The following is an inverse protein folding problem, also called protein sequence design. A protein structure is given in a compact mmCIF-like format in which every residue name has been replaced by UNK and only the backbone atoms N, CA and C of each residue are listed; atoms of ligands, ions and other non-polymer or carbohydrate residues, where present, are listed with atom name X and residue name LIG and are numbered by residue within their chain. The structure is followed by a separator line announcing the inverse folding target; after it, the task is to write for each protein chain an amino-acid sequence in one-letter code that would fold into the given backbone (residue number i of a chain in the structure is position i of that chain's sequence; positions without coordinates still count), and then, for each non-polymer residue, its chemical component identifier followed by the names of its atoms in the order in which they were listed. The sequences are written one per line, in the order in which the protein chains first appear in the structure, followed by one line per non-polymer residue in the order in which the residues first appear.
data_IF_977207152665
#
_entry.id   IF_977207152665
#
_cell.length_a   1.000
_cell.length_b   1.000
_cell.length_c   1.000
_cell.angle_alpha   90.00
_cell.angle_beta   90.00
_cell.angle_gamma   90.00
#
_symmetry.space_group_name_H-M   'P 1'
#
loop_
_entity.id
_entity.type
_entity.pdbx_description
1 polymer ?
#
# COMPACT_ATOMS: atom_id res chain seq x y z
N UNK A 1 24.62 -11.14 -14.16
CA UNK A 1 24.17 -9.52 -13.78
C UNK A 1 23.16 -9.12 -14.26
N UNK A 2 23.48 -8.74 -15.64
CA UNK A 2 22.58 -7.97 -16.88
C UNK A 2 21.08 -8.86 -16.47
N UNK A 3 20.90 -10.31 -17.47
CA UNK A 3 19.79 -11.32 -17.07
C UNK A 3 19.13 -10.81 -15.51
N UNK A 4 19.79 -11.32 -14.46
CA UNK A 4 19.06 -10.85 -13.24
C UNK A 4 18.61 -9.55 -12.79
N UNK A 5 18.87 -8.63 -13.71
CA UNK A 5 18.31 -7.31 -13.72
C UNK A 5 17.05 -7.36 -14.46
N UNK A 6 16.98 -7.28 -15.55
CA UNK A 6 15.99 -7.74 -16.40
C UNK A 6 15.27 -8.73 -16.23
N UNK A 7 15.13 -10.13 -15.17
CA UNK A 7 14.38 -9.92 -14.78
C UNK A 7 13.18 -9.98 -13.66
N UNK A 8 14.65 -9.34 -12.52
CA UNK A 8 13.65 -8.24 -11.41
C UNK A 8 12.80 -7.20 -12.20
N UNK A 9 13.44 -6.22 -13.23
CA UNK A 9 12.81 -5.32 -14.20
C UNK A 9 11.30 -6.06 -14.23
N UNK A 10 11.52 -7.28 -15.19
CA UNK A 10 10.21 -7.80 -15.81
C UNK A 10 8.52 -8.15 -14.47
N UNK A 11 9.63 -8.64 -13.49
CA UNK A 11 8.83 -8.67 -12.07
C UNK A 11 7.90 -7.86 -11.83
N UNK A 12 9.09 -6.69 -11.10
CA UNK A 12 8.52 -5.51 -10.85
C UNK A 12 6.63 -4.78 -11.82
N UNK A 13 7.66 -4.61 -12.80
CA UNK A 13 7.00 -4.18 -13.85
C UNK A 13 5.55 -5.01 -14.42
N UNK A 14 5.66 -6.48 -14.04
CA UNK A 14 3.97 -7.12 -14.12
C UNK A 14 2.84 -6.91 -12.65
N UNK A 15 3.59 -6.23 -11.79
CA UNK A 15 3.24 -5.70 -10.44
C UNK A 15 3.43 -7.20 -9.73
N UNK A 16 4.44 -7.93 -9.84
CA UNK A 16 4.56 -8.64 -9.02
C UNK A 16 5.43 -8.29 -8.26
N UNK A 17 5.16 -8.56 -6.46
CA UNK A 17 6.43 -8.35 -5.24
C UNK A 17 8.05 -9.38 -5.35
N UNK A 18 8.62 -8.18 -6.20
CA UNK A 18 10.23 -9.09 -6.20
C UNK A 18 11.06 -8.67 -4.61
N UNK A 19 11.68 -10.29 -4.44
CA UNK A 19 12.96 -9.84 -3.52
C UNK A 19 13.79 -8.52 -3.08
N UNK A 20 12.97 -7.87 -2.20
CA UNK A 20 13.60 -6.68 -1.66
C UNK A 20 15.40 -7.09 -1.38
N UNK A 21 15.38 -7.58 -1.01
CA UNK A 21 17.27 -8.03 -0.62
C UNK A 21 17.86 -8.76 -1.76
N UNK A 22 17.58 -9.06 -2.91
CA UNK A 22 17.84 -9.39 -4.28
C UNK A 22 18.26 -7.93 -4.82
N UNK A 23 17.31 -7.30 -5.19
CA UNK A 23 17.31 -5.80 -5.88
C UNK A 23 18.66 -4.88 -5.17
N UNK A 24 18.65 -5.04 -3.69
CA UNK A 24 19.29 -4.22 -2.99
C UNK A 24 20.71 -4.93 -3.15
N UNK A 25 21.07 -6.24 -3.41
CA UNK A 25 22.33 -7.19 -3.78
C UNK A 25 23.11 -6.45 -4.64
N UNK A 26 22.00 -6.96 -5.74
CA UNK A 26 22.48 -6.19 -6.90
C UNK A 26 22.59 -4.79 -7.28
N UNK A 27 22.52 -4.04 -6.46
CA UNK A 27 22.12 -2.27 -6.82
C UNK A 27 23.71 -2.45 -5.93
N UNK A 28 24.16 -2.37 -5.10
CA UNK A 28 25.34 -2.68 -4.19
C UNK A 28 26.62 -3.59 -5.28
N UNK A 29 26.08 -4.88 -5.64
CA UNK A 29 27.31 -4.92 -6.79
C UNK A 29 27.80 -3.83 -7.93
N UNK A 30 26.72 -3.78 -8.70
CA UNK A 30 26.64 -2.44 -9.85
C UNK A 30 27.16 -1.56 -9.41
N UNK A 31 26.94 -0.91 -8.13
CA UNK A 31 27.73 0.37 -7.48
C UNK A 31 28.76 0.12 -7.16
N UNK A 32 29.30 -0.61 -6.58
CA UNK A 32 30.99 -1.16 -6.18
C UNK A 32 31.55 -0.99 -7.85
N UNK A 33 31.17 -1.85 -9.13
CA UNK A 33 31.51 -1.98 -10.21
C UNK A 33 31.74 -1.07 -10.63
N UNK A 34 30.60 0.21 -10.36
CA UNK A 34 30.74 1.64 -11.12
C UNK A 34 32.21 2.23 -10.31
N UNK A 35 32.18 2.50 -9.05
CA UNK A 35 33.09 3.18 -8.52
C UNK A 35 34.47 2.27 -8.69
N UNK A 36 34.71 1.29 -9.26
CA UNK A 36 35.96 0.57 -9.78
C UNK A 36 35.85 0.94 -11.07
N UNK A 37 35.41 1.41 -12.20
CA UNK A 37 35.69 1.57 -13.49
C UNK A 37 35.44 2.63 -13.45
N UNK A 38 34.87 3.95 -12.87
CA UNK A 38 34.67 5.17 -12.99
C UNK A 38 35.98 6.02 -13.21
N UNK A 39 36.77 5.79 -11.92
CA UNK A 39 38.05 6.60 -12.03
C UNK A 39 39.06 6.27 -13.19
N UNK A 40 38.98 4.96 -13.65
CA UNK A 40 40.05 4.49 -14.70
C UNK A 40 39.81 5.21 -15.86
N UNK A 41 38.79 5.75 -16.16
CA UNK A 41 38.58 6.86 -17.54
C UNK A 41 39.51 8.03 -16.73
N UNK A 42 39.55 8.60 -16.02
CA UNK A 42 41.17 9.60 -15.50
C UNK A 42 41.89 9.15 -16.22
N UNK A 43 42.22 7.88 -15.07
CA UNK A 43 44.15 7.28 -15.31
C UNK A 43 44.28 7.18 -16.82
N UNK A 44 43.37 6.18 -17.68
CA UNK A 44 43.53 6.55 -19.11
C UNK A 44 43.76 7.54 -19.93
N UNK A 45 42.63 8.80 -19.98
CA UNK A 45 43.04 9.75 -20.40
C UNK A 45 44.26 10.51 -20.02
N UNK A 46 44.81 10.27 -18.91
CA UNK A 46 46.57 10.86 -18.07
C UNK A 46 47.28 9.96 -18.65
N UNK A 47 47.40 8.75 -19.21
CA UNK A 47 47.72 7.60 -19.65
C UNK A 47 48.35 8.19 -21.33
N UNK A 48 46.80 8.31 -22.08
CA UNK A 48 46.79 8.89 -23.38
C UNK A 48 47.97 10.22 -23.57
N UNK A 49 48.18 10.83 -22.20
CA UNK A 49 48.39 12.26 -22.74
C UNK A 49 50.09 11.64 -22.91
N UNK A 50 50.68 10.45 -22.15
CA UNK A 50 52.13 10.53 -22.16
C UNK A 50 53.11 9.47 -23.02
N UNK A 51 52.19 8.67 -23.89
CA UNK A 51 52.09 7.95 -24.19
C UNK A 51 52.78 8.03 -25.52
N UNK A 52 53.86 7.52 -25.95
CA UNK A 52 54.55 7.57 -27.45
C UNK A 52 53.18 7.27 -28.83
N UNK A 53 53.36 8.20 -29.78
CA UNK A 53 52.60 8.14 -31.28
C UNK A 53 52.07 6.75 -31.44
N UNK A 54 53.22 5.94 -31.79
CA UNK A 54 52.51 4.92 -32.19
C UNK A 54 51.35 3.91 -30.98
N UNK A 55 51.62 4.32 -29.88
CA UNK A 55 50.88 3.49 -28.90
C UNK A 55 49.39 4.44 -28.93
N UNK A 56 49.33 5.50 -29.18
CA UNK A 56 48.40 6.31 -28.76
C UNK A 56 46.69 5.55 -29.15
N UNK A 57 46.92 5.26 -30.54
CA UNK A 57 45.68 4.44 -31.11
C UNK A 57 45.20 3.10 -29.88
N UNK A 58 45.60 2.70 -29.83
CA UNK A 58 45.53 1.75 -29.22
C UNK A 58 45.13 2.05 -27.70
N UNK A 59 45.46 2.97 -27.15
CA UNK A 59 45.09 3.71 -25.41
C UNK A 59 43.42 4.42 -25.72
N UNK A 60 43.37 4.67 -26.92
CA UNK A 60 41.94 5.70 -27.76
C UNK A 60 40.90 4.47 -27.79
N UNK A 61 41.40 3.33 -28.35
CA UNK A 61 40.43 2.22 -28.25
C UNK A 61 39.80 1.80 -26.81
N UNK A 62 41.20 2.14 -25.92
CA UNK A 62 40.44 1.47 -24.48
C UNK A 62 39.82 2.29 -24.06
N UNK A 63 40.31 3.89 -24.18
CA UNK A 63 39.34 4.54 -23.52
C UNK A 63 38.12 4.45 -23.90
N UNK A 64 37.66 4.49 -25.06
CA UNK A 64 36.36 4.32 -25.92
C UNK A 64 35.26 3.37 -24.88
N UNK A 65 36.14 1.76 -25.42
CA UNK A 65 35.79 0.97 -24.31
C UNK A 65 35.44 0.96 -22.92
N UNK A 66 36.10 1.67 -22.50
CA UNK A 66 35.99 2.00 -21.00
C UNK A 66 35.00 2.79 -20.55
N UNK A 67 34.92 3.70 -21.34
CA UNK A 67 33.87 5.33 -21.45
C UNK A 67 32.40 4.15 -21.78
N UNK A 68 32.40 3.46 -23.00
CA UNK A 68 30.75 2.64 -22.89
C UNK A 68 30.72 1.67 -21.69
N UNK A 69 31.38 1.26 -21.14
CA UNK A 69 31.62 0.02 -19.86
C UNK A 69 31.00 1.02 -19.19
N UNK A 70 31.41 2.76 -18.67
CA UNK A 70 30.73 2.76 -17.65
C UNK A 70 29.94 3.48 -17.68
N UNK A 71 29.38 4.33 -19.06
CA UNK A 71 27.93 4.58 -19.16
C UNK A 71 26.92 3.51 -19.16
N UNK A 72 27.42 2.07 -19.62
CA UNK A 72 26.36 1.00 -19.10
C UNK A 72 26.04 0.79 -17.61
N UNK A 73 27.05 0.64 -16.80
CA UNK A 73 27.32 0.49 -15.51
C UNK A 73 26.39 1.82 -15.03
N UNK A 74 26.54 2.89 -15.08
CA UNK A 74 25.85 3.88 -14.71
C UNK A 74 24.28 4.03 -14.84
N UNK A 75 23.92 3.54 -16.11
CA UNK A 75 22.43 3.04 -16.71
C UNK A 75 21.92 1.71 -15.75
N UNK A 76 22.54 0.63 -15.72
CA UNK A 76 21.96 -0.08 -14.60
C UNK A 76 21.84 0.09 -13.32
N UNK A 77 22.80 0.56 -12.81
CA UNK A 77 22.75 1.38 -11.44
C UNK A 77 21.40 1.79 -11.41
N UNK A 78 21.40 3.19 -12.40
CA UNK A 78 20.18 3.75 -12.65
C UNK A 78 18.71 3.38 -12.76
N UNK A 79 18.71 1.83 -13.40
CA UNK A 79 17.83 1.28 -13.68
C UNK A 79 17.01 0.62 -12.38
N UNK A 80 18.05 0.37 -11.45
CA UNK A 80 17.90 -0.97 -10.18
C UNK A 80 17.44 0.47 -9.08
N UNK A 81 17.65 1.29 -9.10
CA UNK A 81 16.81 2.52 -8.12
C UNK A 81 15.72 2.79 -9.05
N UNK A 82 15.10 2.66 -9.53
CA UNK A 82 13.55 2.99 -10.52
C UNK A 82 13.23 1.35 -10.22
N UNK A 83 13.37 0.23 -10.64
CA UNK A 83 12.78 -0.86 -10.05
C UNK A 83 12.96 -0.91 -8.60
N UNK A 84 13.56 -0.34 -7.39
CA UNK A 84 13.62 -0.76 -6.29
C UNK A 84 12.39 0.57 -5.95
N UNK A 85 12.18 1.41 -6.03
CA UNK A 85 11.04 2.76 -6.23
C UNK A 85 10.00 2.35 -6.50
N UNK A 86 9.80 1.37 -7.64
CA UNK A 86 8.54 0.45 -8.44
C UNK A 86 8.22 -0.70 -7.54
N UNK A 87 8.94 -1.36 -6.44
CA UNK A 87 8.83 -2.70 -5.96
C UNK A 87 8.17 -1.97 -4.65
N UNK A 88 8.76 -0.64 -4.18
CA UNK A 88 8.35 -0.35 -3.21
C UNK A 88 6.81 -0.07 -3.19
N UNK A 89 6.56 1.01 -4.57
CA UNK A 89 4.94 1.04 -4.79
C UNK A 89 4.59 -0.20 -4.65
N UNK A 90 4.84 -1.09 -5.50
CA UNK A 90 3.67 -2.29 -5.35
C UNK A 90 3.46 -2.71 -4.43
N UNK A 91 4.42 -3.18 -3.28
CA UNK A 91 4.25 -3.30 -1.65
C UNK A 91 3.46 -2.68 -0.90
N UNK A 92 3.26 -1.61 -1.20
CA UNK A 92 2.10 -0.62 -0.41
C UNK A 92 0.91 -0.69 -1.21
N UNK A 93 0.59 -1.16 -2.74
CA UNK A 93 -0.54 -1.32 -3.26
C UNK A 93 -1.39 -2.39 -2.55
N UNK A 94 -0.38 -3.40 -2.24
CA UNK A 94 -0.64 -4.66 -1.63
C UNK A 94 -1.05 -4.38 -0.29
N UNK A 95 -0.40 -3.69 0.56
CA UNK A 95 -0.56 -3.68 1.59
C UNK A 95 -1.88 -2.66 2.35
N UNK A 96 -2.09 -1.93 0.97
CA UNK A 96 -3.67 -0.73 0.63
C UNK A 96 -4.97 -1.92 0.58
N UNK A 97 -4.28 -2.63 -0.35
CA UNK A 97 -5.35 -4.43 -0.42
C UNK A 97 -5.61 -4.81 1.06
N UNK A 98 -4.82 -4.97 1.50
CA UNK A 98 -5.24 -6.26 2.91
C UNK A 98 -5.63 -4.81 4.27
N UNK A 99 -5.50 -3.80 3.54
CA UNK A 99 -5.78 -3.07 4.96
C UNK A 99 -7.45 -2.16 5.04
N UNK A 100 -7.92 -2.49 3.50
CA UNK A 100 -9.22 -2.13 2.88
C UNK A 100 -10.50 -3.93 2.88
N UNK A 101 -9.48 -4.39 2.61
CA UNK A 101 -10.04 -5.85 3.31
C UNK A 101 -10.64 -5.93 5.04
N UNK A 102 -9.41 -5.63 5.77
CA UNK A 102 -9.43 -5.56 7.16
C UNK A 102 -10.58 -4.28 7.90
N UNK A 103 -10.39 -3.67 7.38
CA UNK A 103 -11.52 -2.14 7.32
C UNK A 103 -12.71 -3.11 7.07
N UNK A 104 -13.10 -3.88 6.19
CA UNK A 104 -14.57 -4.44 5.49
C UNK A 104 -14.91 -5.25 6.75
N UNK A 105 -14.05 -6.40 7.42
CA UNK A 105 -14.46 -7.00 7.98
C UNK A 105 -14.56 -5.91 9.34
N UNK A 106 -13.84 -5.35 9.76
CA UNK A 106 -13.62 -4.41 10.95
C UNK A 106 -15.88 -3.66 11.03
N UNK A 107 -15.48 -3.27 9.65
CA UNK A 107 -16.63 -2.86 9.89
C UNK A 107 -18.36 -3.82 9.80
N UNK A 108 -17.87 -5.09 9.37
CA UNK A 108 -18.84 -6.02 9.81
C UNK A 108 -19.24 -6.46 10.83
N UNK A 109 -18.18 -6.84 11.80
CA UNK A 109 -18.11 -7.31 13.33
C UNK A 109 -18.43 -5.81 13.78
N UNK A 110 -18.14 -4.24 13.45
CA UNK A 110 -18.60 -3.41 14.51
C UNK A 110 -20.39 -3.57 14.45
N UNK A 111 -20.69 -3.58 12.72
CA UNK A 111 -22.12 -3.87 12.60
C UNK A 111 -22.71 -4.45 13.51
N UNK A 112 -22.22 -6.10 13.77
CA UNK A 112 -22.81 -6.74 14.53
C UNK A 112 -22.36 -6.46 15.81
N UNK A 113 -21.82 -6.42 16.43
CA UNK A 113 -21.48 -5.51 17.51
C UNK A 113 -22.36 -4.67 18.28
N UNK A 114 -22.38 -3.80 17.56
CA UNK A 114 -23.46 -2.50 17.59
C UNK A 114 -24.94 -3.19 18.04
N UNK A 115 -25.36 -4.54 17.46
CA UNK A 115 -26.79 -4.83 17.35
C UNK A 115 -26.47 -5.73 18.22
N UNK A 116 -25.71 -6.68 18.76
CA UNK A 116 -25.77 -7.71 19.53
C UNK A 116 -25.50 -7.06 21.39
N UNK A 117 -24.31 -6.13 21.35
CA UNK A 117 -24.56 -5.44 22.67
C UNK A 117 -24.91 -4.84 23.08
N UNK A 118 -26.34 -4.16 22.83
CA UNK A 118 -27.75 -3.38 23.71
C UNK A 118 -28.32 -4.73 23.85
N UNK A 119 -28.97 -5.99 22.62
CA UNK A 119 -29.28 -7.12 22.70
C UNK A 119 -29.19 -7.52 23.96
N UNK A 120 -28.01 -7.97 24.08
CA UNK A 120 -27.38 -9.02 24.90
C UNK A 120 -27.34 -8.01 26.50
N UNK A 121 -27.28 -7.14 26.96
CA UNK A 121 -27.63 -5.89 27.74
C UNK A 121 -28.93 -5.96 28.55
N UNK A 122 -30.28 -6.24 27.41
CA UNK A 122 -31.38 -5.88 27.80
C UNK A 122 -31.68 -7.10 28.59
N UNK A 123 -31.41 -8.01 27.56
CA UNK A 123 -31.52 -9.83 28.01
C UNK A 123 -31.18 -10.12 29.56
N UNK A 124 -30.09 -9.60 29.58
CA UNK A 124 -29.53 -9.85 30.88
C UNK A 124 -29.49 -9.26 31.97
N UNK A 125 -30.42 -7.85 31.47
CA UNK A 125 -31.26 -7.15 32.51
C UNK A 125 -32.54 -7.78 32.92
N UNK A 126 -33.16 -7.97 32.16
CA UNK A 126 -34.28 -8.81 32.16
C UNK A 126 -34.20 -9.99 32.94
N UNK A 127 -33.47 -10.67 32.36
CA UNK A 127 -32.92 -11.95 32.99
C UNK A 127 -32.18 -12.27 34.35
N UNK A 128 -31.97 -10.95 35.16
CA UNK A 128 -31.84 -10.97 36.60
C UNK A 128 -33.51 -11.23 37.36
N UNK A 129 -33.31 -11.70 38.53
CA UNK A 129 -34.16 -12.66 39.06
C UNK A 129 -34.27 -12.14 40.41
N UNK A 130 -34.61 -10.22 40.47
CA UNK A 130 -35.02 -9.58 41.29
C UNK A 130 -36.59 -9.83 42.15
N UNK A 131 -36.75 -10.10 42.82
CA UNK A 131 -38.82 -10.55 43.05
C UNK A 131 -39.34 -9.34 43.24
N UNK A 132 -38.84 -8.04 43.40
CA UNK A 132 -39.55 -6.73 42.67
C UNK A 132 -39.59 -6.74 41.56
N UNK A 133 -38.78 -6.81 40.17
CA UNK A 133 -39.00 -7.18 38.66
C UNK A 133 -39.97 -7.92 38.86
N UNK A 134 -40.09 -9.56 39.04
CA UNK A 134 -40.75 -10.53 38.79
C UNK A 134 -42.53 -9.95 39.16
N UNK A 135 -42.76 -9.20 40.28
CA UNK A 135 -44.07 -8.87 40.79
C UNK A 135 -44.63 -7.88 39.81
N UNK A 136 -43.83 -7.33 39.69
CA UNK A 136 -43.94 -5.71 38.67
C UNK A 136 -44.45 -6.26 37.15
N UNK A 137 -44.28 -7.33 36.81
CA UNK A 137 -43.88 -8.09 35.06
C UNK A 137 -45.23 -8.92 34.84
N UNK A 138 -46.20 -9.07 36.23
CA UNK A 138 -46.64 -10.20 36.22
C UNK A 138 -48.12 -10.30 35.11
N UNK A 139 -47.96 -9.11 34.46
CA UNK A 139 -49.20 -9.40 33.34
C UNK A 139 -48.38 -10.16 31.77
N UNK A 140 -49.01 -10.50 30.85
CA UNK A 140 -48.16 -10.98 29.65
C UNK A 140 -48.16 -9.60 28.78
N UNK A 141 -48.51 -8.70 28.83
CA UNK A 141 -48.98 -7.20 28.20
C UNK A 141 -47.81 -6.73 28.49
N UNK A 142 -47.75 -6.26 30.00
CA UNK A 142 -46.62 -6.01 30.29
C UNK A 142 -44.98 -6.06 30.18
N UNK A 143 -45.20 -7.65 30.08
CA UNK A 143 -43.51 -8.27 29.27
C UNK A 143 -43.15 -7.84 27.88
N UNK A 144 -44.43 -8.05 27.06
CA UNK A 144 -44.20 -8.20 25.19
C UNK A 144 -43.94 -6.26 25.19
N UNK A 145 -44.33 -5.38 25.89
CA UNK A 145 -44.39 -3.83 25.65
C UNK A 145 -43.09 -3.52 26.30
N UNK A 146 -42.59 -3.74 27.12
CA UNK A 146 -41.46 -3.29 27.84
C UNK A 146 -40.32 -4.17 27.64
N UNK A 147 -40.05 -5.49 27.71
CA UNK A 147 -39.48 -6.65 27.46
C UNK A 147 -38.73 -6.59 25.76
N UNK A 148 -40.02 -6.81 24.74
CA UNK A 148 -39.76 -6.70 23.26
C UNK A 148 -39.43 -5.23 22.82
N UNK A 149 -40.42 -4.07 23.50
CA UNK A 149 -40.10 -2.89 22.99
C UNK A 149 -38.84 -2.09 23.27
N UNK A 150 -38.40 -2.38 24.64
CA UNK A 150 -36.94 -2.55 25.23
C UNK A 150 -35.82 -3.34 24.14
N UNK A 151 -36.49 -3.80 23.85
CA UNK A 151 -35.27 -4.52 22.88
C UNK A 151 -35.16 -3.96 21.43
N UNK A 152 -36.49 -3.97 20.79
CA UNK A 152 -36.80 -3.52 19.39
C UNK A 152 -36.11 -2.07 19.11
N UNK A 153 -37.19 -1.30 20.35
CA UNK A 153 -36.68 0.18 20.27
C UNK A 153 -34.52 0.66 19.84
N UNK A 154 -34.02 0.01 20.49
CA UNK A 154 -32.46 0.44 20.17
C UNK A 154 -31.99 -0.26 19.26
N UNK A 155 -32.32 -1.27 18.32
CA UNK A 155 -31.99 -2.18 17.01
C UNK A 155 -32.73 -0.99 16.00
N UNK A 156 -33.83 -0.84 16.57
CA UNK A 156 -34.23 -0.26 15.11
C UNK A 156 -33.87 1.34 14.95
N UNK A 157 -33.66 2.24 15.67
CA UNK A 157 -32.82 3.27 16.19
C UNK A 157 -31.31 3.24 15.74
N UNK A 158 -30.57 1.66 16.05
CA UNK A 158 -28.82 1.57 15.19
C UNK A 158 -29.53 1.71 13.83
N UNK A 159 -30.27 0.73 13.31
CA UNK A 159 -30.56 0.27 11.81
C UNK A 159 -30.90 1.40 11.10
N UNK A 160 -31.85 2.30 11.55
CA UNK A 160 -31.90 3.77 11.12
C UNK A 160 -30.65 4.93 11.35
N UNK A 161 -29.79 4.86 12.10
CA UNK A 161 -28.75 5.63 12.25
C UNK A 161 -28.02 5.25 10.90
N UNK A 162 -27.60 3.92 10.69
CA UNK A 162 -26.33 3.14 10.36
C UNK A 162 -27.02 3.94 8.28
N UNK A 163 -28.32 3.74 8.21
CA UNK A 163 -29.17 3.83 6.99
C UNK A 163 -28.69 5.19 6.83
N UNK A 164 -28.88 6.40 7.61
CA UNK A 164 -28.62 7.54 7.14
C UNK A 164 -27.36 8.25 7.07
N UNK A 165 -26.34 7.74 7.86
CA UNK A 165 -24.71 7.59 7.80
C UNK A 165 -24.43 7.42 6.65
N UNK A 166 -24.98 6.22 6.05
CA UNK A 166 -23.85 5.57 5.02
C UNK A 166 -24.88 6.20 3.71
N UNK A 167 -25.96 7.49 3.95
CA UNK A 167 -26.68 8.31 2.48
C UNK A 167 -25.75 9.31 2.81
N UNK A 168 -25.20 9.49 3.76
CA UNK A 168 -24.46 10.83 4.00
C UNK A 168 -22.88 10.54 3.19
N UNK A 169 -22.56 9.59 3.55
CA UNK A 169 -21.30 9.09 2.99
C UNK A 169 -20.60 8.83 1.61
N UNK A 170 -22.05 8.39 1.06
CA UNK A 170 -22.43 8.38 -0.52
C UNK A 170 -22.64 9.85 -1.07
N UNK A 171 -23.19 10.71 -0.59
CA UNK A 171 -23.25 11.94 -0.94
C UNK A 171 -21.41 12.99 -1.34
N UNK A 172 -21.20 12.63 -0.18
CA UNK A 172 -20.05 13.31 0.37
C UNK A 172 -18.85 12.46 -0.88
N UNK A 173 -18.53 11.53 -1.75
CA UNK A 173 -18.34 11.23 -2.46
C UNK A 173 -18.42 11.56 -3.80
N UNK A 174 -19.80 11.35 -3.89
CA UNK A 174 -20.15 12.13 -5.33
C UNK A 174 -19.65 14.08 -5.32
N UNK A 175 -20.26 14.68 -4.22
CA UNK A 175 -19.26 16.40 -4.36
C UNK A 175 -17.72 16.22 -4.66
N UNK A 176 -17.24 15.14 -4.32
CA UNK A 176 -15.63 15.60 -3.81
C UNK A 176 -15.21 14.36 -5.24
N UNK A 177 -15.96 14.52 -6.13
CA UNK A 177 -15.51 13.89 -7.80
C UNK A 177 -16.25 14.93 -8.79
N UNK A 178 -16.55 16.04 -8.48
CA UNK A 178 -17.09 17.03 -9.47
C UNK A 178 -16.41 18.26 -9.60
N UNK A 179 -15.37 18.38 -9.14
CA UNK A 179 -14.48 19.57 -9.82
C UNK A 179 -13.06 19.56 -11.09
N UNK A 180 -12.80 19.47 -11.81
CA UNK A 180 -12.07 19.28 -12.54
C UNK A 180 -12.71 19.54 -14.36
N UNK A 181 -13.83 19.79 -14.22
CA UNK A 181 -14.28 20.26 -16.22
C UNK A 181 -14.76 21.50 -16.14
N UNK A 182 -13.99 22.35 -15.26
CA UNK A 182 -14.10 24.28 -15.71
C UNK A 182 -12.69 24.56 -15.30
N UNK A 183 -11.79 24.59 -16.30
CA UNK A 183 -10.50 25.43 -16.60
C UNK A 183 -9.90 24.85 -17.37
N UNK A 184 -10.40 24.98 -18.47
CA UNK A 184 -10.09 25.32 -20.21
C UNK A 184 -10.19 25.98 -20.24
N UNK A 185 -9.21 27.43 -20.60
CA UNK A 185 -9.35 28.76 -21.23
C UNK A 185 -9.06 28.49 -22.79
N UNK A 186 -10.28 28.80 -23.95
CA UNK A 186 -9.71 28.61 -25.11
C UNK A 186 -8.27 29.97 -25.58
#
# INVERSE_FOLDING_TARGET
MERDIEQLESTVFSGAVAPTERIYFLRREVTNFYRAVHPLLAVIGTVERTVPEPLLPYFRDVHDNLALVNEEVAAQRDLLATVLEANIAVISVEQTKVSVLQNATIEQLTKLSTVFLPLTFVTGFFGQNFGWLVDSIGSFWTFVVFGIGALLIPCVALLFWFRVDARKRALKITSSSAPLAEGIPD
#
